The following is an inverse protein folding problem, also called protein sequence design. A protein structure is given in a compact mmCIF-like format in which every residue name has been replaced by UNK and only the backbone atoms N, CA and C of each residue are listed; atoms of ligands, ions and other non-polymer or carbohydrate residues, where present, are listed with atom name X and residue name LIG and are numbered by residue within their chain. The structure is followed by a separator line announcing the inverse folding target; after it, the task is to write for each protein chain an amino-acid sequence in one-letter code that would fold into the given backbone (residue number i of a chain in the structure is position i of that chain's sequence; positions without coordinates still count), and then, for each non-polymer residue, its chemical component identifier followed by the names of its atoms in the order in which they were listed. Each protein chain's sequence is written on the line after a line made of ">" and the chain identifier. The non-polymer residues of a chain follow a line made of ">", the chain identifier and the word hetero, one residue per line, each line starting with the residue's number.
data_IF_673495833095
#
_entry.id   IF_673495833095
#
_cell.length_a   1.000
_cell.length_b   1.000
_cell.length_c   1.000
_cell.angle_alpha   90.00
_cell.angle_beta   90.00
_cell.angle_gamma   90.00
#
_symmetry.space_group_name_H-M   'P 1'
#
loop_
_entity.id
_entity.type
_entity.pdbx_description
1 polymer ?
#
# COMPACT_ATOMS: atom_id res chain seq x y z
N UNK A 1 16.93 -25.57 33.01
CA UNK A 1 18.39 -25.32 33.97
C UNK A 1 18.30 -23.86 34.74
N UNK A 2 18.53 -23.55 35.69
CA UNK A 2 18.98 -21.91 36.10
C UNK A 2 20.06 -21.60 35.70
N UNK A 3 20.77 -20.29 35.03
CA UNK A 3 21.72 -20.19 34.54
C UNK A 3 21.80 -19.11 35.91
N UNK A 4 23.14 -19.52 36.16
CA UNK A 4 23.61 -18.50 37.36
C UNK A 4 24.42 -17.32 36.58
N UNK A 5 24.32 -15.79 36.49
CA UNK A 5 24.84 -15.27 36.00
C UNK A 5 26.24 -14.79 37.08
N UNK A 6 27.57 -14.78 35.89
CA UNK A 6 28.54 -15.02 35.78
C UNK A 6 29.10 -13.52 35.45
N UNK A 7 28.41 -12.29 36.25
CA UNK A 7 28.59 -10.58 35.92
C UNK A 7 30.01 -10.97 35.69
N UNK A 8 31.00 -10.57 34.83
CA UNK A 8 32.07 -9.89 34.63
C UNK A 8 32.78 -10.69 33.48
N UNK A 9 33.18 -11.83 33.25
CA UNK A 9 34.31 -12.29 32.26
C UNK A 9 33.83 -11.72 31.19
N UNK A 10 34.12 -11.06 30.11
CA UNK A 10 34.60 -10.90 28.45
C UNK A 10 34.98 -12.60 28.52
N UNK A 11 33.55 -13.24 27.60
CA UNK A 11 33.17 -14.43 27.36
C UNK A 11 34.13 -14.57 26.08
N UNK A 12 35.19 -15.35 26.20
CA UNK A 12 36.21 -15.71 24.95
C UNK A 12 35.15 -15.90 23.55
N UNK A 13 35.89 -15.20 22.45
CA UNK A 13 34.90 -15.24 20.91
C UNK A 13 35.25 -16.68 20.55
N UNK A 14 34.39 -17.73 20.68
CA UNK A 14 34.00 -18.93 20.14
C UNK A 14 34.48 -19.29 18.62
N UNK A 15 35.26 -19.52 18.37
CA UNK A 15 35.43 -19.94 16.97
C UNK A 15 34.39 -20.60 15.47
N UNK A 16 33.69 -19.88 14.59
CA UNK A 16 32.59 -20.35 14.00
C UNK A 16 32.20 -21.94 13.85
N UNK A 17 33.43 -22.28 13.32
CA UNK A 17 33.71 -23.85 12.92
C UNK A 17 33.04 -24.54 14.41
N UNK A 18 33.54 -24.92 15.56
CA UNK A 18 33.35 -24.84 16.88
C UNK A 18 31.93 -24.62 17.23
N UNK A 19 31.53 -23.63 16.99
CA UNK A 19 30.65 -22.95 17.45
C UNK A 19 29.19 -24.30 16.39
N UNK A 20 29.34 -24.13 15.53
CA UNK A 20 28.69 -25.06 14.40
C UNK A 20 28.28 -26.58 14.83
N UNK A 21 30.03 -27.28 15.34
CA UNK A 21 29.80 -28.45 15.64
C UNK A 21 29.28 -28.89 17.36
N UNK A 22 29.53 -27.48 18.11
CA UNK A 22 28.59 -27.43 19.45
C UNK A 22 26.88 -27.55 19.23
N UNK A 23 26.20 -26.89 18.28
CA UNK A 23 24.56 -26.44 18.56
C UNK A 23 24.35 -28.27 17.28
N UNK A 24 25.25 -28.41 16.22
CA UNK A 24 25.04 -29.82 15.62
C UNK A 24 24.80 -30.93 16.96
N UNK A 25 25.54 -30.74 17.91
CA UNK A 25 25.64 -31.76 18.61
C UNK A 25 24.57 -31.86 19.62
N UNK A 26 24.42 -30.77 20.07
CA UNK A 26 23.42 -30.08 20.88
C UNK A 26 22.01 -30.27 20.69
N UNK A 27 21.61 -30.42 19.32
CA UNK A 27 20.34 -30.10 18.86
C UNK A 27 20.10 -31.51 17.58
N UNK A 28 21.35 -31.98 17.81
CA UNK A 28 21.20 -33.23 16.43
C UNK A 28 20.60 -32.49 15.08
N UNK A 29 20.87 -31.34 14.62
CA UNK A 29 20.41 -30.60 13.19
C UNK A 29 21.93 -30.10 12.64
N UNK A 30 21.91 -30.12 10.84
CA UNK A 30 22.78 -30.10 10.53
C UNK A 30 22.62 -27.77 10.55
N UNK A 31 23.46 -27.55 11.69
CA UNK A 31 23.67 -26.15 12.06
C UNK A 31 24.23 -25.01 11.40
N UNK A 32 24.56 -24.53 10.26
CA UNK A 32 25.06 -23.67 9.41
C UNK A 32 25.14 -22.23 9.70
N UNK A 33 26.30 -21.68 9.64
CA UNK A 33 26.16 -20.13 10.20
C UNK A 33 25.94 -19.15 8.81
N UNK A 34 25.71 -18.14 8.60
CA UNK A 34 25.53 -17.19 7.41
C UNK A 34 26.56 -17.96 6.60
N UNK A 35 26.12 -17.51 5.22
CA UNK A 35 27.38 -18.15 3.87
C UNK A 35 26.47 -17.37 2.84
N UNK A 36 27.84 -17.86 2.11
CA UNK A 36 27.63 -16.94 0.63
C UNK A 36 26.06 -17.58 0.06
N UNK A 37 25.54 -18.13 0.20
CA UNK A 37 23.77 -18.62 -0.45
C UNK A 37 22.37 -17.84 0.78
N UNK A 38 23.09 -17.36 1.78
CA UNK A 38 22.04 -16.18 2.69
C UNK A 38 22.75 -14.95 1.34
N UNK A 39 23.81 -14.18 1.69
CA UNK A 39 23.90 -12.97 1.09
C UNK A 39 23.69 -12.77 -0.71
N UNK A 40 23.28 -14.32 -1.20
CA UNK A 40 23.00 -14.07 -2.15
C UNK A 40 21.53 -14.25 -2.75
N UNK A 41 20.46 -14.74 -1.51
CA UNK A 41 19.55 -14.80 -0.83
C UNK A 41 19.09 -13.35 -0.58
N UNK A 42 19.60 -12.45 0.45
CA UNK A 42 19.47 -11.58 0.41
C UNK A 42 19.90 -10.52 -0.97
N UNK A 43 20.54 -10.39 -1.81
CA UNK A 43 20.46 -9.92 -3.02
C UNK A 43 19.60 -9.72 -3.86
N UNK A 44 18.67 -11.41 -3.51
CA UNK A 44 17.54 -11.08 -4.75
C UNK A 44 16.46 -10.80 -4.29
N UNK A 45 16.23 -10.60 -2.77
CA UNK A 45 15.59 -9.89 -2.45
C UNK A 45 15.45 -8.57 -2.35
N UNK A 46 16.58 -7.59 -1.89
CA UNK A 46 16.55 -6.61 -2.32
C UNK A 46 16.38 -6.34 -3.94
N UNK A 47 17.05 -6.93 -4.51
CA UNK A 47 16.48 -6.55 -6.09
C UNK A 47 14.67 -6.60 -6.32
N UNK A 48 13.96 -7.89 -5.24
CA UNK A 48 12.90 -7.48 -5.67
C UNK A 48 11.81 -6.41 -5.40
N UNK A 49 12.70 -6.01 -4.08
CA UNK A 49 12.18 -5.02 -3.72
C UNK A 49 12.82 -3.19 -4.56
N UNK A 50 13.58 -3.13 -5.00
CA UNK A 50 14.10 -2.43 -6.02
C UNK A 50 13.00 -2.56 -7.43
N UNK A 51 12.59 -3.52 -7.97
CA UNK A 51 11.78 -3.42 -8.70
C UNK A 51 10.23 -3.06 -8.28
N UNK A 52 10.49 -3.16 -7.14
CA UNK A 52 8.54 -3.05 -6.36
C UNK A 52 8.84 -1.18 -6.02
N UNK A 53 10.35 -0.77 -5.91
CA UNK A 53 10.18 0.64 -5.90
C UNK A 53 10.30 1.63 -7.59
N UNK A 54 10.97 0.88 -8.13
CA UNK A 54 10.63 1.34 -9.37
C UNK A 54 9.17 1.33 -10.05
N UNK A 55 8.33 0.46 -9.76
CA UNK A 55 6.88 0.10 -10.24
C UNK A 55 6.26 1.49 -9.21
N UNK A 56 6.41 2.02 -7.86
CA UNK A 56 5.91 2.58 -7.00
C UNK A 56 6.54 3.93 -7.52
N UNK A 57 7.70 4.27 -8.04
CA UNK A 57 8.27 5.65 -8.41
C UNK A 57 7.80 6.17 -9.69
N UNK A 58 7.27 4.93 -11.01
CA UNK A 58 6.47 5.17 -11.76
C UNK A 58 5.28 6.00 -11.57
N UNK A 59 4.59 4.85 -10.56
CA UNK A 59 3.13 5.55 -9.94
C UNK A 59 2.83 7.05 -9.58
N UNK A 60 4.12 7.44 -8.70
CA UNK A 60 4.59 8.87 -8.47
C UNK A 60 4.21 9.87 -9.39
N UNK A 61 5.34 9.17 -10.29
CA UNK A 61 5.76 10.14 -11.56
C UNK A 61 4.49 10.30 -12.39
N UNK A 62 3.22 9.23 -12.46
CA UNK A 62 2.48 9.06 -13.66
C UNK A 62 0.85 9.31 -12.36
N UNK A 63 1.02 10.43 -11.45
CA UNK A 63 0.06 10.52 -10.42
C UNK A 63 -1.19 11.08 -10.88
N UNK A 64 -1.31 11.60 -11.76
CA UNK A 64 -2.61 12.39 -12.81
C UNK A 64 -3.03 11.49 -13.64
N UNK A 65 -2.68 9.97 -13.93
CA UNK A 65 -3.19 9.31 -14.37
C UNK A 65 -4.17 8.54 -12.94
N UNK A 66 -5.17 9.18 -13.62
CA UNK A 66 -7.20 8.04 -12.83
C UNK A 66 -7.12 7.20 -12.24
N UNK A 67 -6.55 5.96 -12.62
CA UNK A 67 -7.09 4.51 -12.64
C UNK A 67 -5.51 4.82 -10.95
N UNK A 68 -4.93 5.24 -11.57
CA UNK A 68 -3.34 4.89 -10.68
C UNK A 68 -3.64 5.61 -9.03
N UNK A 69 -4.63 7.07 -9.59
CA UNK A 69 -4.70 7.87 -8.67
C UNK A 69 -5.91 7.09 -7.37
N UNK A 70 -6.79 6.38 -7.98
CA UNK A 70 -7.78 6.21 -7.57
C UNK A 70 -7.43 4.22 -6.54
N UNK A 71 -5.88 4.13 -6.96
CA UNK A 71 -5.58 3.19 -5.85
C UNK A 71 -4.91 3.37 -4.82
N UNK A 72 -5.19 4.82 -4.19
CA UNK A 72 -4.61 5.50 -3.19
C UNK A 72 -3.36 5.08 -2.61
N UNK A 73 -2.24 5.74 -3.30
CA UNK A 73 -0.96 5.62 -3.59
C UNK A 73 -0.10 5.66 -2.46
N UNK A 74 -0.36 6.65 -1.31
CA UNK A 74 -0.01 6.63 0.15
C UNK A 74 -0.22 5.30 0.76
N UNK A 75 -1.08 4.56 0.77
CA UNK A 75 -1.32 3.87 1.73
C UNK A 75 -0.47 2.37 1.21
N UNK A 76 -0.73 2.62 -0.54
CA UNK A 76 0.57 1.33 -0.98
C UNK A 76 1.53 1.78 -0.93
N UNK A 77 2.12 3.05 -0.59
CA UNK A 77 3.59 3.00 -0.61
C UNK A 77 4.07 2.43 1.19
N UNK A 78 2.85 3.13 1.76
CA UNK A 78 3.27 2.59 3.48
C UNK A 78 3.37 1.41 3.66
N UNK A 79 2.37 0.45 2.88
CA UNK A 79 2.27 -0.61 2.57
C UNK A 79 3.89 -1.08 2.32
N UNK A 80 4.24 -0.96 1.28
CA UNK A 80 5.60 -1.18 0.68
C UNK A 80 6.41 -0.94 2.00
N UNK A 81 6.80 -0.10 2.38
CA UNK A 81 7.91 0.89 3.47
C UNK A 81 7.83 -0.45 4.70
N UNK A 82 6.77 -0.44 5.32
CA UNK A 82 6.26 -1.63 6.11
C UNK A 82 6.86 -2.92 5.95
N UNK A 83 6.58 -3.35 4.80
CA UNK A 83 7.53 -4.72 3.85
C UNK A 83 8.60 -4.71 4.30
N UNK A 84 9.35 -3.65 3.65
CA UNK A 84 10.47 -3.63 3.72
C UNK A 84 11.54 -3.42 5.24
N UNK A 85 10.62 -2.67 6.16
CA UNK A 85 10.99 -2.61 7.00
C UNK A 85 10.63 -4.03 8.14
N UNK A 86 9.61 -4.75 7.49
CA UNK A 86 9.84 -5.55 8.16
C UNK A 86 11.32 -6.63 7.71
N UNK A 87 10.72 -6.75 6.55
CA UNK A 87 11.97 -7.92 6.09
C UNK A 87 13.52 -7.22 6.74
N UNK A 88 14.14 -6.39 7.02
CA UNK A 88 15.23 -5.85 7.79
C UNK A 88 15.01 -6.51 9.22
N UNK A 89 13.93 -6.42 9.71
CA UNK A 89 13.50 -7.66 10.92
C UNK A 89 13.80 -8.94 10.89
N UNK A 90 13.70 -9.44 9.72
CA UNK A 90 13.52 -10.40 8.99
C UNK A 90 14.69 -10.93 9.18
N UNK A 91 15.90 -10.59 8.37
CA UNK A 91 17.28 -10.75 8.46
C UNK A 91 17.94 -11.41 9.58
N UNK A 92 17.56 -10.14 10.52
CA UNK A 92 17.94 -10.79 12.14
C UNK A 92 17.88 -11.70 12.55
N UNK A 93 16.31 -11.77 13.04
CA UNK A 93 15.88 -12.58 13.24
C UNK A 93 15.68 -14.09 13.08
N UNK A 94 15.63 -14.59 11.45
CA UNK A 94 15.99 -15.93 10.60
C UNK A 94 17.93 -15.98 10.62
N UNK A 95 18.85 -15.19 11.43
CA UNK A 95 20.18 -15.38 11.41
C UNK A 95 20.62 -15.15 9.97
N UNK A 96 20.48 -14.72 9.14
CA UNK A 96 21.55 -13.93 7.91
C UNK A 96 22.15 -13.19 8.16
N UNK A 97 22.52 -12.77 9.44
CA UNK A 97 23.63 -12.22 9.67
C UNK A 97 24.15 -12.44 11.00
N UNK A 98 25.32 -12.26 11.51
CA UNK A 98 25.97 -12.73 13.11
C UNK A 98 25.64 -10.82 13.95
N UNK A 99 25.00 -11.91 14.85
CA UNK A 99 24.36 -10.79 15.97
C UNK A 99 25.01 -10.68 17.04
N UNK A 100 26.39 -9.73 16.17
CA UNK A 100 27.35 -8.93 17.25
C UNK A 100 27.03 -7.54 16.97
N UNK A 101 27.63 -6.68 18.63
CA UNK A 101 27.36 -5.15 18.45
C UNK A 101 25.75 -4.56 18.52
N UNK A 102 25.25 -4.33 17.74
CA UNK A 102 24.70 -3.51 17.59
C UNK A 102 23.54 -4.56 17.05
N UNK A 103 23.63 -5.47 16.07
CA UNK A 103 22.70 -6.73 15.95
C UNK A 103 22.55 -7.98 17.28
N UNK A 104 23.22 -7.44 18.41
CA UNK A 104 22.67 -8.39 19.59
C UNK A 104 21.73 -7.75 20.45
N UNK A 105 20.97 -6.28 19.84
CA UNK A 105 19.92 -6.13 20.77
C UNK A 105 18.61 -6.46 20.02
N UNK A 106 18.42 -7.62 20.94
CA UNK A 106 17.45 -8.40 20.21
C UNK A 106 15.90 -7.98 20.04
N UNK A 107 15.55 -7.40 21.34
CA UNK A 107 14.18 -6.68 21.43
C UNK A 107 14.35 -5.81 20.58
N UNK A 108 15.11 -4.76 20.16
CA UNK A 108 14.86 -3.84 18.85
C UNK A 108 14.59 -4.37 17.25
N UNK A 109 15.22 -5.62 17.31
CA UNK A 109 14.87 -6.34 15.81
C UNK A 109 13.64 -7.21 16.09
N UNK A 110 13.31 -7.93 16.61
CA UNK A 110 12.21 -9.19 16.78
C UNK A 110 10.72 -7.75 17.26
N UNK A 111 10.83 -7.24 18.33
CA UNK A 111 9.78 -6.69 18.37
C UNK A 111 9.26 -5.28 17.80
N UNK A 112 10.40 -4.32 17.28
CA UNK A 112 10.12 -3.17 16.78
C UNK A 112 10.22 -2.93 15.74
N UNK A 113 11.66 -3.90 14.55
CA UNK A 113 11.39 -4.15 12.79
C UNK A 113 10.74 -5.36 12.50
N UNK A 114 10.78 -6.88 13.30
CA UNK A 114 9.64 -7.69 12.66
C UNK A 114 8.31 -7.18 13.10
N UNK A 115 7.89 -7.79 14.42
CA UNK A 115 6.59 -7.81 14.96
C UNK A 115 5.85 -5.96 14.35
N UNK A 116 6.40 -5.08 14.91
CA UNK A 116 5.50 -3.78 14.49
C UNK A 116 5.20 -3.97 12.99
N UNK A 117 6.20 -3.62 12.14
CA UNK A 117 6.19 -3.53 11.00
C UNK A 117 5.20 -4.96 9.89
N UNK A 118 5.31 -6.06 10.92
CA UNK A 118 4.22 -6.92 10.25
C UNK A 118 2.79 -6.33 10.66
N UNK A 119 2.72 -6.18 11.69
CA UNK A 119 1.51 -5.92 11.99
C UNK A 119 1.18 -4.32 11.69
N UNK A 120 1.84 -3.27 11.42
CA UNK A 120 1.79 -2.16 10.71
C UNK A 120 0.87 -2.47 9.25
N UNK A 121 2.33 -3.48 8.49
CA UNK A 121 1.85 -4.11 7.40
C UNK A 121 0.20 -4.63 7.00
N UNK A 122 -0.21 -5.49 8.26
CA UNK A 122 -1.80 -5.70 8.31
C UNK A 122 -2.73 -4.45 8.39
N UNK A 123 -2.40 -3.92 8.77
CA UNK A 123 -2.93 -2.67 9.21
C UNK A 123 -3.84 -1.67 8.60
N UNK A 124 -2.29 -1.54 7.98
CA UNK A 124 -2.57 -0.80 6.52
C UNK A 124 -3.76 -1.46 5.37
N UNK A 125 -3.30 -2.58 5.63
CA UNK A 125 -4.10 -3.39 4.39
C UNK A 125 -5.82 -3.64 4.77
N UNK A 126 -6.00 -3.35 5.55
CA UNK A 126 -7.09 -3.58 6.90
C UNK A 126 -7.73 -1.69 6.60
N UNK A 127 -6.83 -0.60 6.98
CA UNK A 127 -7.70 0.26 6.55
C UNK A 127 -8.02 0.53 5.01
N UNK A 128 -7.28 0.32 4.51
CA UNK A 128 -7.38 0.56 2.74
C UNK A 128 -8.76 -0.75 2.42
N UNK A 129 -8.91 -1.54 2.50
CA UNK A 129 -9.85 -2.46 2.88
C UNK A 129 -11.25 -2.13 3.33
N UNK A 130 -11.04 -1.00 4.05
CA UNK A 130 -12.47 -0.13 5.13
C UNK A 130 -12.89 0.98 4.56
N UNK A 131 -11.68 1.35 3.65
CA UNK A 131 -11.96 2.72 2.92
C UNK A 131 -12.92 2.37 1.91
N UNK A 132 -12.75 1.19 1.28
CA UNK A 132 -13.13 0.62 0.37
C UNK A 132 -14.93 0.20 0.58
N UNK A 133 -14.88 -0.44 1.29
CA UNK A 133 -16.31 -0.57 1.89
C UNK A 133 -16.94 0.22 2.45
N UNK A 134 -16.66 1.71 3.28
CA UNK A 134 -16.84 2.96 3.53
C UNK A 134 -17.72 3.59 1.95
N UNK A 135 -16.55 3.67 0.67
CA UNK A 135 -17.23 4.53 -0.08
C UNK A 135 -18.03 3.14 -0.31
N UNK A 136 -17.93 2.29 -1.28
CA UNK A 136 -18.64 1.13 -1.96
C UNK A 136 -19.92 0.78 -1.62
N UNK A 137 -19.77 0.21 -0.19
CA UNK A 137 -20.68 -0.05 0.46
C UNK A 137 -21.73 0.54 1.04
N UNK A 138 -21.51 1.60 2.30
CA UNK A 138 -21.95 2.38 3.03
C UNK A 138 -21.98 3.96 2.32
N UNK A 139 -21.38 4.01 1.09
CA UNK A 139 -21.90 5.35 0.16
C UNK A 139 -21.52 6.43 1.24
N UNK A 140 -20.97 6.44 1.96
CA UNK A 140 -20.23 7.21 2.32
C UNK A 140 -18.72 7.85 2.12
N UNK A 141 -18.43 9.45 1.85
CA UNK A 141 -17.07 9.67 1.67
C UNK A 141 -16.00 9.42 3.10
N UNK A 142 -14.63 8.84 2.33
CA UNK A 142 -13.91 8.36 2.94
C UNK A 142 -13.00 10.02 3.47
N UNK A 143 -13.45 10.70 4.09
CA UNK A 143 -12.97 12.05 4.42
C UNK A 143 -11.31 11.53 5.21
N UNK A 144 -10.76 12.22 5.03
CA UNK A 144 -9.16 12.25 5.88
C UNK A 144 -8.80 12.13 7.02
N UNK A 145 -9.96 12.79 7.35
CA UNK A 145 -10.09 12.63 8.95
C UNK A 145 -10.30 11.19 9.80
N UNK A 146 -11.40 10.52 9.15
CA UNK A 146 -12.04 9.38 9.36
C UNK A 146 -10.95 8.34 9.00
N UNK A 147 -10.07 8.42 7.92
CA UNK A 147 -8.88 8.02 7.57
C UNK A 147 -7.71 7.84 8.33
N UNK A 148 -7.69 8.93 8.79
CA UNK A 148 -6.13 8.94 10.20
C UNK A 148 -6.64 8.54 11.53
N UNK A 149 -7.62 8.71 11.89
CA UNK A 149 -8.38 7.92 12.89
C UNK A 149 -8.53 6.62 13.12
N UNK A 150 -8.89 5.98 12.16
CA UNK A 150 -8.57 4.48 12.07
C UNK A 150 -7.43 4.09 12.35
N UNK A 151 -6.51 4.44 11.56
CA UNK A 151 -4.98 4.68 11.66
C UNK A 151 -4.21 4.93 12.62
N UNK A 152 -4.61 5.93 13.37
CA UNK A 152 -3.84 6.09 14.55
C UNK A 152 -4.54 4.88 15.68
N UNK A 153 -5.68 4.74 15.89
CA UNK A 153 -6.00 3.65 16.47
C UNK A 153 -5.50 2.45 16.53
N UNK A 154 -5.11 1.61 15.09
CA UNK A 154 -4.62 0.52 15.15
C UNK A 154 -3.18 0.91 15.23
N UNK A 155 -2.38 2.04 14.36
CA UNK A 155 -1.18 1.97 15.10
C UNK A 155 -1.04 1.74 16.40
N UNK A 156 -1.42 2.96 17.58
CA UNK A 156 -1.74 3.07 19.16
C UNK A 156 -1.76 1.57 19.53
N UNK A 157 -2.69 0.85 19.42
CA UNK A 157 -2.61 -0.76 19.69
C UNK A 157 -1.24 -1.71 19.27
N UNK A 158 -0.84 -1.51 18.47
CA UNK A 158 0.17 -2.22 17.82
C UNK A 158 1.62 -1.33 18.61
N UNK A 159 1.71 -0.34 18.53
CA UNK A 159 2.56 0.65 19.73
C UNK A 159 2.70 -0.12 20.84
N UNK A 160 1.48 -0.16 21.24
CA UNK A 160 0.95 0.17 22.66
C UNK A 160 1.49 -2.12 23.33
N UNK A 161 1.72 -2.94 21.97
CA UNK A 161 1.33 -4.10 21.90
C UNK A 161 3.31 -4.54 22.08
N UNK A 162 4.31 -3.73 21.37
CA UNK A 162 5.93 -3.71 20.86
C UNK A 162 6.11 -2.87 22.69
N UNK A 163 5.49 -1.67 23.13
CA UNK A 163 5.70 -1.23 24.29
C UNK A 163 5.77 -2.02 25.53
N UNK A 164 4.56 -3.11 25.61
CA UNK A 164 4.59 -4.05 26.60
C UNK A 164 5.55 -4.99 26.44
N UNK A 165 5.50 -5.60 25.21
CA UNK A 165 6.42 -6.75 24.98
C UNK A 165 7.85 -6.58 25.36
N UNK A 166 8.38 -4.84 25.42
CA UNK A 166 9.41 -4.58 25.37
C UNK A 166 9.57 -4.77 27.37
N UNK A 167 8.64 -4.19 27.95
CA UNK A 167 8.99 -4.03 29.37
C UNK A 167 8.53 -5.16 30.34
N UNK A 168 8.35 -6.32 29.91
CA UNK A 168 8.39 -7.48 30.32
C UNK A 168 9.66 -8.27 30.17
N UNK A 169 10.38 -9.00 31.09
CA UNK A 169 11.41 -9.63 31.38
C UNK A 169 11.61 -10.68 29.72
N UNK A 170 13.30 -10.72 29.82
CA UNK A 170 14.24 -11.29 28.32
C UNK A 170 13.37 -12.75 28.42
N UNK A 171 13.19 -13.54 29.88
CA UNK A 171 12.90 -14.84 30.26
C UNK A 171 11.76 -15.39 29.81
N UNK A 172 10.85 -14.05 29.64
CA UNK A 172 8.89 -14.71 28.98
C UNK A 172 9.17 -14.13 27.70
N UNK A 173 9.69 -13.32 27.03
CA UNK A 173 10.32 -12.67 25.92
C UNK A 173 10.97 -12.94 25.02
N UNK A 174 11.62 -11.98 24.87
CA UNK A 174 13.16 -12.00 23.89
C UNK A 174 14.16 -11.57 24.43
N UNK A 175 15.30 -12.86 24.43
CA UNK A 175 16.72 -12.67 25.09
C UNK A 175 17.78 -13.18 24.28
N UNK A 176 18.68 -11.77 24.73
CA UNK A 176 19.98 -12.28 23.57
C UNK A 176 20.71 -13.71 24.40
N UNK A 177 20.81 -14.62 23.66
CA UNK A 177 21.75 -15.87 24.37
C UNK A 177 23.20 -15.73 23.79
N UNK A 178 23.99 -15.07 24.80
CA UNK A 178 25.62 -14.95 24.42
C UNK A 178 26.25 -16.11 23.38
N UNK A 179 26.29 -17.33 23.94
CA UNK A 179 26.90 -18.20 23.98
C UNK A 179 27.16 -18.84 22.09
N UNK A 180 25.42 -18.92 21.83
CA UNK A 180 24.84 -18.66 20.71
C UNK A 180 24.94 -17.76 19.25
N UNK A 181 25.28 -16.57 20.35
CA UNK A 181 25.45 -15.25 19.16
C UNK A 181 23.58 -15.40 18.91
N UNK A 182 22.74 -15.67 19.28
CA UNK A 182 21.01 -15.67 18.82
C UNK A 182 20.29 -15.25 19.70
N UNK A 183 19.05 -14.31 19.22
CA UNK A 183 18.12 -14.05 20.21
C UNK A 183 17.23 -15.53 20.30
N UNK A 184 17.32 -15.49 21.39
CA UNK A 184 16.01 -16.69 21.87
C UNK A 184 14.85 -16.29 21.86
N UNK A 185 13.91 -16.72 21.17
CA UNK A 185 12.42 -16.25 21.72
C UNK A 185 11.07 -17.00 22.20
N UNK A 186 11.08 -16.70 23.01
CA UNK A 186 10.04 -18.10 24.01
C UNK A 186 9.14 -17.82 23.13
N UNK A 187 8.82 -19.41 23.58
CA UNK A 187 7.37 -20.36 22.69
C UNK A 187 5.77 -19.27 23.05
N UNK A 188 5.47 -18.51 24.70
CA UNK A 188 4.23 -17.97 24.83
C UNK A 188 4.68 -16.89 23.99
N UNK A 189 5.93 -15.88 23.70
CA UNK A 189 5.75 -14.87 23.15
C UNK A 189 5.23 -15.00 21.28
N UNK A 190 6.03 -16.38 21.16
CA UNK A 190 5.41 -16.57 19.53
C UNK A 190 4.02 -16.98 18.71
N UNK A 191 3.33 -17.74 20.50
CA UNK A 191 2.11 -17.95 20.32
C UNK A 191 1.02 -17.35 20.42
N UNK A 192 1.86 -15.67 21.22
CA UNK A 192 0.84 -14.53 21.43
C UNK A 192 1.00 -13.67 20.23
N UNK A 193 1.80 -13.45 19.60
CA UNK A 193 2.47 -12.53 18.18
C UNK A 193 1.56 -13.42 17.36
N UNK A 194 1.71 -14.93 16.92
CA UNK A 194 0.68 -15.41 16.06
C UNK A 194 -0.66 -15.65 16.05
N UNK A 195 -0.95 -15.43 17.37
CA UNK A 195 -2.63 -15.20 17.66
C UNK A 195 -2.56 -13.88 17.07
N UNK A 196 -2.27 -12.42 17.90
CA UNK A 196 -2.83 -11.30 17.34
C UNK A 196 -2.58 -11.08 16.29
N UNK A 197 -1.50 -11.82 15.41
CA UNK A 197 -1.38 -11.60 13.73
C UNK A 197 -2.75 -12.15 13.08
N UNK A 198 -3.47 -13.81 13.43
CA UNK A 198 -4.20 -14.39 13.08
C UNK A 198 -5.95 -13.77 13.22
N UNK A 199 -5.76 -12.68 14.35
CA UNK A 199 -7.07 -11.94 15.05
C UNK A 199 -7.23 -10.54 14.14
N UNK A 200 -5.89 -9.92 13.40
CA UNK A 200 -6.14 -8.91 12.57
C UNK A 200 -6.63 -9.60 10.99
N UNK A 201 -6.18 -10.35 10.65
CA UNK A 201 -6.26 -10.63 9.37
C UNK A 201 -7.85 -11.69 9.50
N UNK A 202 -8.29 -12.51 10.79
CA UNK A 202 -9.89 -12.33 10.47
C UNK A 202 -10.76 -11.28 10.41
N UNK A 203 -9.86 -10.22 11.19
CA UNK A 203 -10.68 -9.10 10.61
C UNK A 203 -10.49 -8.76 9.58
N UNK A 204 -9.70 -8.75 8.88
CA UNK A 204 -9.60 -8.54 7.09
C UNK A 204 -10.14 -9.24 6.70
N UNK A 205 -10.53 -10.67 6.82
CA UNK A 205 -11.32 -11.70 6.09
C UNK A 205 -13.05 -10.83 6.02
N UNK A 206 -13.41 -10.48 7.27
CA UNK A 206 -14.23 -9.80 7.46
C UNK A 206 -14.77 -8.90 6.68
N UNK A 207 -13.73 -8.17 6.27
CA UNK A 207 -14.06 -6.93 5.62
C UNK A 207 -13.96 -7.22 3.99
N UNK A 208 -13.11 -7.98 3.97
CA UNK A 208 -13.52 -8.63 1.98
C UNK A 208 -14.56 -9.57 1.91
N UNK A 209 -15.29 -10.00 2.98
CA UNK A 209 -16.53 -10.69 2.48
C UNK A 209 -17.40 -9.86 2.46
N UNK A 210 -17.55 -8.70 3.12
CA UNK A 210 -18.34 -7.20 3.01
C UNK A 210 -18.45 -6.67 1.54
N UNK A 211 -17.10 -6.44 0.91
CA UNK A 211 -16.32 -6.37 -0.67
C UNK A 211 -16.87 -7.26 -1.12
N UNK A 212 -18.30 -8.13 -1.01
CA UNK A 212 -18.15 -9.38 -2.38
C UNK A 212 -19.72 -8.85 -2.72
N UNK A 213 -20.18 -7.55 -2.50
CA UNK A 213 -21.24 -6.96 -2.87
C UNK A 213 -21.26 -5.61 -4.02
N UNK A 214 -19.49 -5.50 -3.98
CA UNK A 214 -19.54 -4.28 -4.65
C UNK A 214 -19.36 -4.79 -6.42
N UNK A 215 -20.04 -4.39 -7.10
CA UNK A 215 -20.52 -4.26 -8.30
C UNK A 215 -18.92 -4.39 -9.04
N UNK A 216 -17.97 -5.19 -9.58
CA UNK A 216 -17.08 -5.27 -10.46
C UNK A 216 -16.44 -4.06 -11.19
N UNK A 217 -16.45 -2.98 -11.11
CA UNK A 217 -15.96 -2.31 -12.36
C UNK A 217 -14.40 -2.02 -12.06
N UNK A 218 -14.28 -1.93 -11.19
CA UNK A 218 -12.41 -1.76 -10.75
C UNK A 218 -12.14 -3.63 -10.29
N UNK A 219 -12.61 -4.39 -10.46
CA UNK A 219 -11.90 -6.21 -10.33
C UNK A 219 -10.97 -5.80 -8.88
N UNK A 220 -11.89 -5.66 -7.73
CA UNK A 220 -10.80 -4.83 -6.71
C UNK A 220 -11.56 -5.83 -5.43
N UNK A 221 -12.29 -6.70 -6.18
CA UNK A 221 -12.95 -7.71 -5.02
C UNK A 221 -11.63 -8.87 -5.71
N UNK A 222 -11.68 -8.99 -6.55
CA UNK A 222 -10.33 -10.93 -6.98
C UNK A 222 -9.31 -9.78 -6.60
N UNK A 223 -8.65 -8.84 -6.50
CA UNK A 223 -7.72 -8.00 -6.25
C UNK A 223 -7.27 -8.34 -4.62
N UNK A 224 -8.66 -8.30 -4.32
CA UNK A 224 -8.45 -8.48 -2.27
C UNK A 224 -8.35 -9.73 -2.46
N UNK A 225 -9.32 -11.09 -2.75
CA UNK A 225 -9.09 -12.20 -2.67
C UNK A 225 -7.39 -12.70 -3.23
N UNK A 226 -7.12 -12.02 -4.42
CA UNK A 226 -5.74 -12.84 -4.58
C UNK A 226 -4.24 -12.47 -3.36
N UNK A 227 -4.64 -11.22 -2.85
CA UNK A 227 -4.00 -10.66 -1.65
C UNK A 227 -4.53 -11.47 -0.22
N UNK A 228 -5.82 -11.58 -0.16
CA UNK A 228 -6.31 -12.47 1.25
C UNK A 228 -5.36 -13.90 1.56
N UNK A 229 -5.26 -14.66 0.23
CA UNK A 229 -4.95 -16.08 -0.03
C UNK A 229 -3.66 -16.21 0.12
N UNK A 230 -2.93 -14.84 -0.29
CA UNK A 230 -1.30 -14.93 -0.38
C UNK A 230 -1.61 -14.64 1.20
N UNK A 231 -1.83 -14.11 1.59
CA UNK A 231 -1.67 -13.49 2.96
C UNK A 231 -2.27 -15.16 3.83
N UNK A 232 -2.83 -15.61 3.86
CA UNK A 232 -3.63 -16.97 4.59
C UNK A 232 -2.47 -17.92 4.14
N UNK A 233 -1.77 -18.11 3.02
CA UNK A 233 -0.82 -18.88 2.97
C UNK A 233 0.27 -18.37 3.98
N UNK A 234 0.81 -17.50 3.67
CA UNK A 234 1.70 -16.48 4.61
C UNK A 234 2.40 -16.82 6.20
N UNK A 235 1.00 -16.29 6.53
CA UNK A 235 0.52 -16.82 7.83
C UNK A 235 0.20 -17.96 8.37
N UNK A 236 -0.11 -19.08 7.31
CA UNK A 236 -0.42 -20.66 7.70
C UNK A 236 1.20 -21.42 7.18
N UNK A 237 1.48 -20.66 6.35
CA UNK A 237 3.54 -21.40 6.81
C UNK A 237 4.48 -20.56 7.99
N UNK A 238 4.21 -19.19 8.66
CA UNK A 238 4.70 -18.71 9.83
C UNK A 238 4.34 -19.30 10.70
N UNK A 239 3.03 -19.66 10.64
CA UNK A 239 2.35 -20.42 11.76
C UNK A 239 3.00 -22.29 12.37
N UNK A 240 3.17 -22.81 10.99
CA UNK A 240 4.06 -24.02 11.31
C UNK A 240 5.24 -24.27 11.58
N UNK A 241 6.14 -22.61 10.69
CA UNK A 241 7.14 -22.79 11.04
C UNK A 241 7.72 -22.84 12.49
N UNK A 242 6.70 -21.74 12.80
CA UNK A 242 7.37 -21.30 14.12
C UNK A 242 6.79 -22.13 15.68
N UNK A 243 5.98 -22.85 15.58
CA UNK A 243 5.27 -23.84 15.96
C UNK A 243 5.92 -25.45 15.78
N UNK A 244 6.10 -26.25 14.64
CA UNK A 244 6.71 -26.77 14.66
C UNK A 244 8.12 -26.98 14.77
N UNK A 245 9.35 -26.07 13.85
CA UNK A 245 10.58 -26.26 13.84
C UNK A 245 10.95 -25.13 14.47
N UNK A 246 11.07 -25.50 16.14
CA UNK A 246 11.73 -24.69 17.20
C UNK A 246 13.08 -23.95 16.93
N UNK A 247 13.87 -24.64 15.96
CA UNK A 247 15.38 -24.41 15.85
C UNK A 247 15.03 -23.73 14.07
N UNK A 248 14.34 -23.58 13.62
CA UNK A 248 14.28 -23.59 12.20
C UNK A 248 15.61 -22.65 11.68
N UNK A 249 15.87 -21.41 12.45
CA UNK A 249 16.89 -20.29 12.19
C UNK A 249 18.15 -20.85 11.84
N UNK A 250 18.83 -22.29 12.32
CA UNK A 250 19.90 -22.96 12.50
C UNK A 250 19.68 -23.68 11.02
N UNK A 251 18.86 -24.29 10.48
CA UNK A 251 19.00 -24.79 9.76
C UNK A 251 18.39 -23.87 8.11
N UNK A 252 19.22 -23.75 7.41
CA UNK A 252 20.04 -23.11 6.20
C UNK A 252 18.65 -23.14 5.54
N UNK A 253 18.32 -24.09 4.64
CA UNK A 253 16.93 -24.80 4.08
C UNK A 253 15.77 -23.65 4.69
N UNK A 254 15.53 -23.51 5.44
CA UNK A 254 13.93 -23.34 5.89
C UNK A 254 14.60 -21.63 6.37
N UNK A 255 15.59 -21.09 6.79
CA UNK A 255 15.61 -19.91 7.35
C UNK A 255 15.63 -18.98 5.86
N UNK A 256 16.22 -19.84 4.58
CA UNK A 256 16.13 -19.00 3.37
C UNK A 256 14.81 -19.09 3.09
N UNK A 257 14.70 -20.24 2.83
CA UNK A 257 13.05 -20.84 2.76
C UNK A 257 11.82 -19.40 3.21
N UNK A 258 11.84 -19.55 4.47
CA UNK A 258 10.88 -18.48 5.08
C UNK A 258 11.36 -17.18 4.72
N UNK A 259 12.74 -16.52 4.56
CA UNK A 259 12.86 -14.88 4.43
C UNK A 259 12.33 -14.72 2.83
N UNK A 260 12.33 -15.44 1.62
CA UNK A 260 12.33 -15.60 0.49
C UNK A 260 10.39 -15.54 0.30
N UNK A 261 9.74 -16.41 1.37
CA UNK A 261 8.17 -16.71 1.15
C UNK A 261 7.76 -15.46 1.32
N UNK A 262 8.57 -14.66 2.76
CA UNK A 262 8.01 -13.20 3.22
C UNK A 262 8.16 -12.36 2.16
N UNK A 263 9.30 -11.96 1.91
CA UNK A 263 9.57 -10.84 0.48
C UNK A 263 8.54 -11.16 -0.53
N UNK A 264 8.42 -12.30 -1.01
CA UNK A 264 7.73 -12.74 -2.59
C UNK A 264 6.58 -12.17 -1.82
N UNK A 265 5.83 -13.00 -0.98
CA UNK A 265 4.40 -12.41 -0.44
C UNK A 265 3.99 -11.29 -0.12
N UNK A 266 4.71 -10.08 0.69
CA UNK A 266 4.64 -9.18 0.90
C UNK A 266 4.84 -8.17 -0.49
N UNK A 267 6.23 -8.45 -1.54
CA UNK A 267 6.02 -7.66 -2.73
C UNK A 267 4.39 -7.80 -3.23
N UNK A 268 4.18 -9.05 -3.45
CA UNK A 268 3.21 -9.94 -4.71
C UNK A 268 1.85 -8.69 -3.99
N UNK A 269 1.95 -8.47 -2.65
CA UNK A 269 0.79 -8.04 -2.42
C UNK A 269 0.52 -6.09 -2.82
N UNK A 270 1.95 -5.82 -2.78
CA UNK A 270 1.93 -4.78 -3.53
C UNK A 270 1.62 -4.24 -4.91
N UNK A 271 2.00 -5.52 -5.90
CA UNK A 271 1.90 -5.31 -7.11
C UNK A 271 0.45 -6.05 -7.09
N UNK A 272 -0.27 -6.53 -6.45
CA UNK A 272 -1.66 -6.80 -6.86
C UNK A 272 -2.13 -5.84 -6.75
N UNK A 273 -1.80 -4.72 -5.54
CA UNK A 273 -2.66 -3.25 -5.60
C UNK A 273 -2.61 -2.86 -6.65
N UNK A 274 -1.33 -2.64 -7.20
CA UNK A 274 -0.80 -1.60 -8.69
C UNK A 274 -0.10 -2.12 -9.87
N UNK A 275 -0.17 -3.31 -9.57
CA UNK A 275 0.65 -3.70 -10.75
C UNK A 275 -0.01 -3.83 -12.37
N UNK A 276 -1.60 -4.07 -12.45
CA UNK A 276 -2.44 -4.26 -13.52
C UNK A 276 -3.24 -2.89 -14.04
N UNK A 277 -2.90 -1.52 -13.06
CA UNK A 277 -3.64 -0.08 -13.74
C UNK A 277 -1.65 0.44 -13.99
N UNK A 278 -0.92 0.19 -13.31
CA UNK A 278 0.39 0.64 -14.14
C UNK A 278 1.21 -0.16 -15.62
N UNK A 279 0.38 -1.43 -15.49
CA UNK A 279 0.73 -2.17 -17.10
C UNK A 279 -0.06 -1.44 -18.17
N UNK A 280 -1.01 -1.61 -17.51
CA UNK A 280 -2.08 -0.87 -18.61
C UNK A 280 -2.08 0.37 -18.97
N UNK A 281 -1.68 1.97 -17.79
CA UNK A 281 -1.19 2.68 -17.95
C UNK A 281 0.68 2.99 -19.10
N UNK A 282 1.05 1.94 -19.48
CA UNK A 282 2.15 1.66 -19.97
C UNK A 282 2.16 1.45 -21.71
N UNK A 283 0.95 0.58 -21.65
CA UNK A 283 0.45 -0.14 -22.88
C UNK A 283 -0.79 0.27 -23.63
N UNK A 284 -1.78 0.68 -22.73
CA UNK A 284 -3.13 0.85 -23.19
C UNK A 284 -3.66 2.09 -22.57
N UNK A 285 -3.07 3.49 -22.27
CA UNK A 285 -3.20 4.58 -21.76
C UNK A 285 -4.77 5.11 -21.61
N UNK A 286 -4.88 5.66 -22.97
CA UNK A 286 -6.36 5.89 -23.18
C UNK A 286 -7.39 4.83 -23.08
N UNK A 287 -7.23 4.27 -23.38
CA UNK A 287 -8.32 2.68 -23.90
C UNK A 287 -8.74 2.38 -22.46
N UNK A 288 -7.73 1.59 -22.15
CA UNK A 288 -7.66 1.63 -20.40
C UNK A 288 -8.30 3.05 -19.67
N UNK A 289 -8.50 4.01 -20.16
CA UNK A 289 -8.89 5.53 -18.98
C UNK A 289 -10.42 5.49 -19.52
N UNK A 290 -10.43 5.54 -20.93
CA UNK A 290 -11.83 5.25 -20.98
C UNK A 290 -12.76 4.18 -20.86
N UNK A 291 -12.72 3.01 -20.81
CA UNK A 291 -12.90 1.92 -20.50
C UNK A 291 -13.42 1.79 -19.16
N UNK A 292 -12.47 2.66 -18.25
CA UNK A 292 -12.23 3.00 -16.76
C UNK A 292 -13.38 3.93 -16.33
N UNK A 293 -13.70 4.88 -16.89
CA UNK A 293 -14.64 6.11 -16.96
C UNK A 293 -16.14 5.78 -17.57
N UNK A 294 -15.80 4.89 -18.31
CA UNK A 294 -17.65 3.89 -18.97
C UNK A 294 -17.80 3.22 -17.82
N UNK A 295 -16.98 2.15 -17.20
CA UNK A 295 -17.12 1.70 -15.55
C UNK A 295 -18.15 2.20 -14.97
N UNK A 296 -16.75 3.24 -14.67
CA UNK A 296 -17.47 4.36 -13.22
C UNK A 296 -18.65 4.94 -13.22
N UNK A 297 -18.98 5.21 -15.13
CA UNK A 297 -20.82 5.94 -15.07
C UNK A 297 -21.72 4.94 -15.01
N UNK A 298 -21.13 3.49 -15.68
CA UNK A 298 -22.32 2.80 -15.22
C UNK A 298 -22.58 1.87 -13.91
N UNK A 299 -21.73 2.25 -13.04
CA UNK A 299 -21.67 2.17 -11.33
C UNK A 299 -22.23 3.36 -10.92
N UNK A 300 -22.18 4.40 -11.48
CA UNK A 300 -22.65 5.40 -10.88
C UNK A 300 -24.40 5.62 -10.71
N UNK A 301 -24.59 5.95 -9.34
CA UNK A 301 -26.49 5.69 -9.39
C UNK A 301 -27.09 6.45 -10.25
N UNK A 302 -27.08 6.69 -11.58
CA UNK A 302 -27.76 6.42 -12.76
C UNK A 302 -29.45 7.52 -11.87
N UNK A 303 -29.81 6.54 -10.73
CA UNK A 303 -31.25 6.92 -10.21
C UNK A 303 -31.02 8.24 -9.28
N UNK A 304 -29.98 8.53 -8.43
CA UNK A 304 -29.97 9.54 -7.64
C UNK A 304 -29.80 11.06 -8.58
N UNK A 305 -28.98 10.92 -9.80
CA UNK A 305 -29.33 12.41 -10.58
C UNK A 305 -30.44 12.64 -11.24
N UNK A 306 -31.70 11.48 -11.07
CA UNK A 306 -32.70 11.84 -11.23
C UNK A 306 -33.94 12.57 -10.43
N UNK A 307 -33.15 12.73 -9.03
CA UNK A 307 -33.71 13.33 -7.90
C UNK A 307 -33.53 14.96 -8.18
N UNK A 308 -35.33 15.08 -8.73
CA UNK A 308 -35.67 17.10 -8.89
C UNK A 308 -34.34 17.85 -9.55
N UNK A 309 -35.14 17.34 -11.37
CA UNK A 309 -35.23 19.08 -11.93
C UNK A 309 -36.51 19.74 -11.65
N UNK A 310 -36.49 19.57 -9.95
CA UNK A 310 -37.92 20.43 -9.84
C UNK A 310 -36.83 22.22 -9.48
N UNK A 311 -36.79 23.09 -9.94
CA UNK A 311 -36.44 24.42 -10.06
C UNK A 311 -36.77 24.71 -9.04
N UNK A 312 -37.66 24.25 -8.32
CA UNK A 312 -37.65 24.83 -6.89
C UNK A 312 -37.43 24.01 -5.24
N UNK A 313 -36.36 23.77 -5.68
CA UNK A 313 -36.10 22.51 -4.68
C UNK A 313 -34.81 23.48 -3.83
N UNK A 314 -34.51 24.22 -3.04
CA UNK A 314 -33.84 24.86 -2.25
C UNK A 314 -33.06 24.05 -1.38
N UNK A 315 -32.36 23.32 -1.82
CA UNK A 315 -31.48 22.03 -1.12
C UNK A 315 -30.03 22.42 -1.07
N UNK A 316 -29.89 22.46 -0.28
CA UNK A 316 -28.17 23.18 0.35
C UNK A 316 -27.27 22.37 -0.04
N UNK A 317 -27.25 21.70 -0.98
CA UNK A 317 -26.32 20.89 -0.97
C UNK A 317 -25.74 21.50 -2.83
N UNK A 318 -26.53 22.39 -3.59
CA UNK A 318 -26.10 23.34 -4.60
C UNK A 318 -25.41 24.22 -4.43
N UNK A 319 -25.00 25.16 -3.28
CA UNK A 319 -24.75 26.12 -2.86
C UNK A 319 -23.01 25.79 -2.67
N UNK A 320 -22.52 24.74 -3.47
CA UNK A 320 -21.29 24.95 -2.96
C UNK A 320 -20.58 24.51 -4.19
N UNK A 321 -21.33 24.89 -5.62
CA UNK A 321 -20.67 25.20 -6.51
C UNK A 321 -20.89 26.71 -6.93
N UNK A 322 -21.26 27.51 -6.69
CA UNK A 322 -21.88 29.01 -6.64
C UNK A 322 -20.42 29.90 -6.03
N UNK A 323 -19.71 29.47 -5.09
CA UNK A 323 -18.96 30.70 -4.68
C UNK A 323 -17.54 30.92 -5.27
N UNK A 324 -17.66 30.18 -6.60
CA UNK A 324 -16.23 30.76 -7.36
C UNK A 324 -16.39 31.63 -8.76
N UNK A 325 -17.29 32.45 -8.98
CA UNK A 325 -17.88 32.41 -10.40
C UNK A 325 -18.31 34.00 -10.29
N UNK A 326 -18.72 34.53 -9.54
CA UNK A 326 -19.88 35.79 -9.30
C UNK A 326 -18.75 37.20 -9.20
N UNK A 327 -17.72 37.23 -10.02
CA UNK A 327 -16.34 38.17 -9.81
C UNK A 327 -16.50 38.59 -11.74
N UNK A 328 -16.92 38.03 -12.18
CA UNK A 328 -16.50 38.02 -13.79
C UNK A 328 -17.44 37.94 -14.62
N UNK A 329 -18.69 38.77 -14.81
CA UNK A 329 -19.39 38.56 -16.26
C UNK A 329 -20.75 39.30 -15.84
N UNK A 330 -20.97 40.70 -15.87
CA UNK A 330 -21.82 41.82 -16.41
C UNK A 330 -21.45 42.09 -18.21
N UNK A 331 -21.66 41.17 -18.84
CA UNK A 331 -21.83 41.13 -20.35
C UNK A 331 -22.91 40.88 -20.82
N UNK A 332 -24.24 41.43 -20.55
CA UNK A 332 -25.50 41.10 -21.56
C UNK A 332 -24.88 40.76 -22.92
N UNK A 333 -25.41 39.28 -23.40
CA UNK A 333 -25.87 39.07 -24.76
C UNK A 333 -27.30 38.48 -24.79
N UNK A 334 -28.26 39.35 -25.24
CA UNK A 334 -29.58 38.85 -25.38
C UNK A 334 -29.46 37.99 -27.28
N UNK A 335 -29.78 37.20 -26.82
CA UNK A 335 -29.83 36.42 -28.41
C UNK A 335 -31.61 35.98 -27.96
N UNK A 336 -32.09 36.40 -28.98
CA UNK A 336 -33.15 36.59 -29.44
C UNK A 336 -34.12 35.03 -29.63
N UNK A 337 -35.36 34.97 -28.71
CA UNK A 337 -36.46 34.05 -29.55
C UNK A 337 -37.22 34.09 -30.76
N UNK A 338 -36.42 33.33 -31.55
CA UNK A 338 -38.25 33.12 -32.99
C UNK A 338 -36.72 31.88 -33.62
N UNK A 339 -37.43 30.00 -33.36
CA UNK A 339 -37.66 30.41 -34.70
C UNK A 339 -38.45 29.13 -34.22
N UNK A 340 -39.61 28.38 -35.27
CA UNK A 340 -40.97 27.99 -34.88
C UNK A 340 -40.42 26.41 -35.72
N UNK A 341 -40.70 25.04 -35.07
CA UNK A 341 -41.56 24.08 -35.69
C UNK A 341 -41.14 23.88 -37.13
N UNK A 342 -40.84 22.29 -37.29
CA UNK A 342 -41.00 21.65 -38.02
C UNK A 342 -41.20 20.30 -37.85
N UNK A 343 -42.89 19.79 -38.11
CA UNK A 343 -43.34 18.28 -38.14
C UNK A 343 -42.57 17.84 -39.50
N UNK A 344 -41.74 16.36 -39.55
CA UNK A 344 -41.56 15.52 -40.95
C UNK A 344 -41.81 14.16 -40.49
N UNK A 345 -42.60 13.65 -40.91
CA UNK A 345 -43.16 12.38 -40.87
C UNK A 345 -42.52 11.89 -42.35
N UNK A 346 -41.56 10.67 -41.83
CA UNK A 346 -40.86 9.96 -42.68
C UNK A 346 -40.69 8.67 -42.41
N UNK A 347 -41.21 7.99 -43.05
CA UNK A 347 -41.95 6.05 -43.58
C UNK A 347 -40.44 5.46 -43.34
N UNK A 348 -40.59 4.03 -43.48
CA UNK A 348 -40.24 2.77 -43.54
C UNK A 348 -38.57 2.75 -44.20
N UNK A 349 -38.05 1.86 -43.60
CA UNK A 349 -37.68 0.26 -44.36
C UNK A 349 -36.53 -0.36 -43.31
N UNK A 350 -36.93 -1.62 -43.47
CA UNK A 350 -36.18 -2.71 -42.97
C UNK A 350 -34.96 -2.90 -43.84
N UNK A 351 -33.74 -3.29 -43.34
CA UNK A 351 -32.42 -3.48 -43.46
C UNK A 351 -31.74 -4.91 -43.26
N UNK A 352 -31.62 -5.88 -43.90
CA UNK A 352 -30.64 -7.20 -43.29
C UNK A 352 -29.34 -6.47 -42.50
N UNK A 353 -28.88 -7.19 -42.04
CA UNK A 353 -26.95 -7.03 -41.57
C UNK A 353 -26.26 -8.11 -42.09
N UNK A 354 -25.98 -7.77 -42.88
CA UNK A 354 -24.32 -8.26 -43.88
C UNK A 354 -23.68 -7.69 -43.87
N UNK A 355 -22.76 -7.11 -43.69
CA UNK A 355 -20.83 -7.36 -43.99
C UNK A 355 -20.00 -6.40 -42.97
N UNK A 356 -18.77 -7.46 -42.90
CA UNK A 356 -17.63 -7.13 -42.55
C UNK A 356 -17.23 -5.29 -42.95
N UNK A 357 -17.35 -4.55 -42.39
CA UNK A 357 -16.52 -3.40 -42.74
C UNK A 357 -14.97 -3.55 -41.65
N UNK A 358 -13.65 -3.08 -41.80
CA UNK A 358 -12.51 -3.07 -41.22
C UNK A 358 -13.02 -1.85 -40.34
N UNK A 359 -12.57 -1.22 -39.07
CA UNK A 359 -12.90 -0.64 -38.41
C UNK A 359 -12.00 0.50 -38.40
N UNK A 360 -12.54 1.34 -39.25
CA UNK A 360 -11.87 2.91 -40.04
C UNK A 360 -11.56 3.85 -37.89
N UNK A 361 -10.50 3.71 -37.57
CA UNK A 361 -10.28 4.17 -36.13
C UNK A 361 -9.85 5.95 -35.91
N UNK A 362 -9.55 6.12 -37.85
CA UNK A 362 -9.32 7.65 -37.88
C UNK A 362 -9.96 8.66 -38.01
N UNK A 363 -11.41 8.52 -38.28
CA UNK A 363 -12.83 9.27 -37.72
C UNK A 363 -12.96 9.52 -36.85
N UNK A 364 -12.78 8.85 -35.93
CA UNK A 364 -13.19 8.86 -34.35
C UNK A 364 -12.25 9.64 -33.45
N UNK A 365 -10.86 10.18 -33.67
CA UNK A 365 -10.10 10.73 -32.74
C UNK A 365 -10.49 12.49 -32.83
N UNK A 366 -11.29 13.08 -33.54
CA UNK A 366 -11.45 14.79 -33.59
C UNK A 366 -12.94 14.97 -33.39
N UNK A 367 -13.41 14.32 -32.86
CA UNK A 367 -15.15 14.48 -32.20
C UNK A 367 -15.27 14.35 -30.47
N UNK A 368 -13.94 14.04 -29.84
CA UNK A 368 -14.00 14.24 -28.30
C UNK A 368 -14.94 15.56 -28.17
N UNK A 369 -16.03 15.80 -27.90
CA UNK A 369 -15.96 16.97 -27.10
C UNK A 369 -15.46 16.66 -25.69
N UNK A 370 -14.75 18.09 -24.92
CA UNK A 370 -13.97 18.17 -23.56
C UNK A 370 -15.29 17.67 -22.91
N UNK A 371 -14.60 15.96 -22.13
CA UNK A 371 -15.64 15.70 -20.83
C UNK A 371 -15.15 16.23 -20.16
N UNK A 372 -16.83 16.88 -19.35
CA UNK A 372 -16.60 17.36 -18.11
C UNK A 372 -17.16 17.09 -17.03
N UNK A 373 -15.67 17.39 -16.10
CA UNK A 373 -14.96 16.59 -14.99
C UNK A 373 -16.40 16.81 -13.43
N UNK A 374 -17.45 18.05 -14.13
CA UNK A 374 -18.37 18.08 -13.16
C UNK A 374 -19.47 16.84 -13.00
N UNK A 375 -19.15 15.57 -13.79
CA UNK A 375 -20.19 14.42 -13.94
C UNK A 375 -19.68 13.49 -12.81
N UNK A 376 -18.58 13.47 -12.44
CA UNK A 376 -18.07 12.25 -11.60
C UNK A 376 -18.55 12.15 -10.26
N UNK A 377 -18.34 11.13 -9.66
CA UNK A 377 -19.17 10.92 -8.27
C UNK A 377 -17.95 11.45 -7.41
N UNK A 378 -18.72 12.40 -6.56
CA UNK A 378 -18.90 13.36 -5.06
C UNK A 378 -17.35 12.70 -4.31
N UNK A 379 -17.46 11.47 -4.45
CA UNK A 379 -16.14 10.72 -3.34
C UNK A 379 -15.09 10.51 -5.03
N UNK A 380 -15.10 10.55 -5.71
CA UNK A 380 -13.77 10.82 -6.52
C UNK A 380 -13.17 12.39 -7.08
N UNK A 381 -14.46 13.25 -6.83
CA UNK A 381 -14.19 14.81 -7.12
C UNK A 381 -13.35 15.17 -5.72
N UNK A 382 -13.82 14.78 -4.64
CA UNK A 382 -12.74 15.36 -3.47
C UNK A 382 -11.51 14.65 -3.69
N UNK A 383 -10.96 13.35 -4.13
CA UNK A 383 -9.87 12.70 -4.27
C UNK A 383 -9.40 13.73 -5.61
N UNK A 384 -10.00 14.04 -6.30
CA UNK A 384 -9.66 15.09 -7.22
C UNK A 384 -9.03 16.52 -7.21
N UNK A 385 -9.35 17.32 -6.34
CA UNK A 385 -8.99 18.41 -5.75
C UNK A 385 -8.00 18.66 -4.79
N UNK A 386 -7.77 17.46 -3.90
CA UNK A 386 -7.55 17.16 -2.88
C UNK A 386 -5.86 17.91 -3.47
N UNK A 387 -5.18 18.31 -4.62
CA UNK A 387 -3.78 18.73 -4.65
C UNK A 387 -4.15 19.31 -6.15
N UNK A 388 -4.44 20.17 -6.53
CA UNK A 388 -3.88 21.08 -7.37
C UNK A 388 -2.90 21.84 -7.01
N UNK A 389 -1.33 21.58 -6.70
CA UNK A 389 -0.40 22.27 -6.23
C UNK A 389 -0.69 23.98 -6.81
N UNK A 390 -1.19 24.87 -5.56
CA UNK A 390 -1.25 26.10 -5.83
C UNK A 390 0.37 26.16 -6.14
N UNK A 391 0.92 26.28 -7.44
CA UNK A 391 2.10 26.32 -7.61
C UNK A 391 2.57 27.63 -8.26
N UNK A 392 2.02 28.99 -7.38
CA UNK A 392 2.06 30.02 -7.67
C UNK A 392 2.56 30.83 -6.45
N UNK A 393 3.63 30.55 -6.38
CA UNK A 393 5.14 31.10 -5.45
C UNK A 393 6.43 31.07 -6.19
N UNK A 394 7.12 31.76 -7.05
CA UNK A 394 8.33 31.12 -6.99
C UNK A 394 9.09 31.46 -6.11
N UNK A 395 9.41 30.37 -5.18
CA UNK A 395 10.19 30.21 -4.02
C UNK A 395 12.11 30.20 -4.71
N UNK A 396 12.60 31.61 -4.74
CA UNK A 396 13.70 30.98 -4.53
C UNK A 396 14.57 30.18 -4.48
N UNK A 397 15.33 30.07 -5.86
CA UNK A 397 16.79 29.23 -5.73
C UNK A 397 17.14 29.11 -7.12
N UNK A 398 17.53 30.34 -7.70
CA UNK A 398 18.15 30.23 -8.88
C UNK A 398 19.82 31.30 -8.25
N UNK A 399 20.78 30.33 -8.77
CA UNK A 399 22.29 30.47 -9.27
C UNK A 399 22.67 32.02 -8.63
N UNK A 400 23.73 31.85 -8.44
CA UNK A 400 24.60 33.09 -8.46
C UNK A 400 25.33 33.40 -9.66
N UNK A 401 25.06 34.42 -10.39
CA UNK A 401 25.59 34.81 -10.83
C UNK A 401 26.26 36.63 -10.20
N UNK A 402 27.06 37.12 -10.11
CA UNK A 402 27.80 38.06 -9.38
C UNK A 402 27.57 39.10 -10.53
N UNK A 403 26.71 40.65 -9.93
CA UNK A 403 26.80 41.54 -10.69
C UNK A 403 27.90 42.65 -9.45
N UNK A 404 28.85 43.66 -10.16
CA UNK A 404 29.81 44.66 -8.89
C UNK A 404 28.84 45.48 -8.05
N UNK A 405 28.89 45.37 -7.02
CA UNK A 405 28.50 46.45 -5.91
C UNK A 405 28.80 48.11 -6.70
N UNK A 406 28.10 48.83 -7.09
CA UNK A 406 28.50 50.30 -7.39
C UNK A 406 28.69 51.04 -6.05
N UNK A 407 29.38 51.33 -5.05
CA UNK A 407 29.56 51.73 -4.17
C UNK A 407 31.01 51.33 -3.51
N UNK A 408 31.96 52.24 -4.06
CA UNK A 408 33.28 51.76 -3.64
C UNK A 408 34.11 52.82 -1.88
N UNK A 409 33.47 51.90 -0.70
CA UNK A 409 33.93 52.61 0.17
C UNK A 409 34.50 50.95 0.79
N UNK A 410 35.22 50.85 1.10
CA UNK A 410 36.84 50.11 2.19
C UNK A 410 36.21 50.45 3.33
N UNK A 411 35.87 49.88 4.31
CA UNK A 411 35.86 49.89 5.61
C UNK A 411 36.34 48.49 6.56
N UNK A 412 37.37 49.01 6.99
CA UNK A 412 38.50 48.27 8.22
C UNK A 412 38.07 46.25 8.21
#
# INVERSE_FOLDING_TARGET
>A
MPVTELRGAVQPRIEPSTREKMISSMFGIDASNADNDDTTTLIVCACLFGLTAILLVYCWCNYNYRPIRAKNLVWTSLIYLSTVLWFIGDITTNQHVRLVGVWSRCKIWVLWFRVLFTYVFASMTIVRFYALDRVFNQKKPFTTRSSIISFVVVVVFNVTYCLVNQLISDSLTVGYVPSLEVCNITMAFRIAAITAQWVLWIGCGVLIFRLRNIQSSFNEFYESIAIFVVIIGLLLETTVTNLHYEYYVFEKKRRIEKTVVDVVAGTLVVWFFIGHPVFMSIFYRKEYEQRWLERLAKDGPSNTYNISSNPNGTTAYAKMNDFGDSAFNNSHIDFDKNDMIHSGYGDASHRPFDNHDPLDIEGTLNTQAPYNDNLLPIALRNNMNIHTPVLNTPTMFSSGYMDPAPDGRHVL
#
